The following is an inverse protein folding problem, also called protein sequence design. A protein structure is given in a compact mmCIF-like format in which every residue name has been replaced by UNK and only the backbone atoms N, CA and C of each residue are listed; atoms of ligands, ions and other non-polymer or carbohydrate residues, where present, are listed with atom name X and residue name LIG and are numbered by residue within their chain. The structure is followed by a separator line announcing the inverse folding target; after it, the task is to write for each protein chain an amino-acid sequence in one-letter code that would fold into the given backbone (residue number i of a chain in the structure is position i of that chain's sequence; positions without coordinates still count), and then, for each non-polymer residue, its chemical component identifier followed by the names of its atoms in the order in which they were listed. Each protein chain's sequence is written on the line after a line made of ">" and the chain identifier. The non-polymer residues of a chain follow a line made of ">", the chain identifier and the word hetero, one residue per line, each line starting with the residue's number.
data_IF_443507618545
#
_entry.id   IF_443507618545
#
_cell.length_a   1.000
_cell.length_b   1.000
_cell.length_c   1.000
_cell.angle_alpha   90.00
_cell.angle_beta   90.00
_cell.angle_gamma   90.00
#
_symmetry.space_group_name_H-M   'P 1'
#
loop_
_entity.id
_entity.type
_entity.pdbx_description
1 polymer ?
#
# COMPACT_ATOMS: atom_id res chain seq x y z
N UNK A 1 -39.78 -29.81 68.60
CA UNK A 1 -38.47 -29.93 67.64
C UNK A 1 -39.32 -30.91 66.20
N UNK A 2 -39.33 -30.23 65.24
CA UNK A 2 -39.06 -30.89 63.91
C UNK A 2 -38.65 -29.68 62.99
N UNK A 3 -37.48 -30.62 62.08
CA UNK A 3 -36.37 -29.66 61.34
C UNK A 3 -37.42 -29.41 59.79
N UNK A 4 -37.15 -28.56 58.98
CA UNK A 4 -37.00 -27.85 57.94
C UNK A 4 -36.86 -29.05 57.06
N UNK A 5 -37.74 -28.90 55.97
CA UNK A 5 -37.22 -29.31 54.23
C UNK A 5 -37.57 -27.89 53.05
N UNK A 6 -37.24 -26.98 53.04
CA UNK A 6 -37.78 -26.26 51.90
C UNK A 6 -36.68 -26.70 50.39
N UNK A 7 -37.58 -26.95 49.40
CA UNK A 7 -36.99 -27.59 48.10
C UNK A 7 -36.93 -26.24 47.76
N UNK A 8 -35.22 -26.48 47.37
CA UNK A 8 -34.86 -25.53 46.48
C UNK A 8 -34.73 -26.16 45.01
N UNK A 9 -35.71 -25.36 44.35
CA UNK A 9 -35.32 -25.86 42.81
C UNK A 9 -34.27 -25.28 42.09
N UNK A 10 -33.27 -25.94 41.64
CA UNK A 10 -32.19 -25.43 40.93
C UNK A 10 -32.95 -25.17 39.58
N UNK A 11 -32.77 -23.87 38.93
CA UNK A 11 -33.50 -23.77 37.91
C UNK A 11 -32.02 -23.63 36.97
N UNK A 12 -31.69 -24.60 36.14
CA UNK A 12 -30.48 -24.74 35.22
C UNK A 12 -30.74 -23.94 33.95
N UNK A 13 -30.40 -22.39 33.93
CA UNK A 13 -30.36 -22.18 32.70
C UNK A 13 -29.32 -22.94 32.14
N UNK A 14 -29.87 -22.64 30.36
CA UNK A 14 -29.14 -23.27 29.84
C UNK A 14 -27.90 -22.21 29.15
N UNK A 15 -26.78 -22.05 29.43
CA UNK A 15 -25.04 -21.60 29.10
C UNK A 15 -25.72 -21.37 28.00
N UNK A 16 -26.78 -20.62 26.79
CA UNK A 16 -26.17 -20.44 25.78
C UNK A 16 -24.80 -19.74 25.65
N UNK A 17 -23.60 -20.18 25.49
CA UNK A 17 -22.12 -19.26 24.99
C UNK A 17 -22.77 -18.75 23.70
N UNK A 18 -22.80 -17.45 24.43
CA UNK A 18 -23.06 -16.27 23.25
C UNK A 18 -21.48 -16.82 22.19
N UNK A 19 -22.38 -16.86 20.95
CA UNK A 19 -21.08 -17.36 20.16
C UNK A 19 -20.40 -15.66 19.37
N UNK A 20 -19.12 -15.82 19.53
CA UNK A 20 -18.42 -14.71 19.00
C UNK A 20 -18.66 -13.87 17.73
N UNK A 21 -18.99 -12.91 17.91
CA UNK A 21 -19.46 -11.69 17.06
C UNK A 21 -18.26 -11.67 15.81
N UNK A 22 -18.73 -11.60 14.24
CA UNK A 22 -17.58 -10.55 13.38
C UNK A 22 -16.77 -9.64 13.81
N UNK A 23 -15.41 -9.02 13.20
CA UNK A 23 -15.19 -7.51 13.67
C UNK A 23 -15.84 -6.32 12.97
N UNK A 24 -16.25 -5.64 14.18
CA UNK A 24 -17.46 -4.43 12.91
C UNK A 24 -16.28 -4.30 11.37
N UNK A 25 -17.31 -3.90 10.99
CA UNK A 25 -16.82 -3.72 9.19
C UNK A 25 -16.52 -5.04 8.45
N UNK A 26 -16.28 -5.86 8.78
CA UNK A 26 -15.99 -7.14 8.29
C UNK A 26 -17.26 -7.69 7.23
N UNK A 27 -16.66 -8.26 6.54
CA UNK A 27 -17.69 -9.08 5.62
C UNK A 27 -17.42 -10.00 4.95
N UNK A 28 -18.10 -11.23 4.45
CA UNK A 28 -17.50 -12.22 3.18
C UNK A 28 -17.21 -12.02 1.94
N UNK A 29 -16.24 -12.59 1.49
CA UNK A 29 -16.02 -12.79 0.22
C UNK A 29 -17.79 -12.80 -0.41
N UNK A 30 -18.00 -12.56 -1.52
CA UNK A 30 -19.61 -13.06 -2.00
C UNK A 30 -19.24 -14.15 -2.80
N UNK A 31 -18.37 -14.64 -3.16
CA UNK A 31 -18.04 -15.69 -3.99
C UNK A 31 -17.70 -16.72 -2.90
N UNK A 32 -16.96 -17.19 -2.28
CA UNK A 32 -16.32 -17.95 -0.59
C UNK A 32 -17.22 -17.73 0.29
N UNK A 33 -17.79 -18.91 0.50
CA UNK A 33 -18.47 -19.22 1.93
C UNK A 33 -17.42 -19.03 2.61
N UNK A 34 -18.03 -18.99 3.99
CA UNK A 34 -16.81 -19.35 5.16
C UNK A 34 -17.47 -20.86 5.59
N UNK A 35 -16.71 -21.40 6.24
CA UNK A 35 -17.22 -22.42 7.29
C UNK A 35 -17.90 -22.21 8.01
N UNK A 36 -19.00 -22.94 8.78
CA UNK A 36 -20.04 -22.54 9.71
C UNK A 36 -19.11 -23.02 10.57
N UNK A 37 -19.78 -22.13 12.08
CA UNK A 37 -19.07 -22.14 13.36
C UNK A 37 -18.03 -21.26 13.30
N UNK A 38 -17.40 -20.41 12.22
CA UNK A 38 -16.54 -20.16 12.32
C UNK A 38 -16.96 -18.00 12.20
N UNK A 39 -15.65 -17.28 12.77
CA UNK A 39 -16.07 -15.48 12.99
C UNK A 39 -15.32 -14.77 12.40
N UNK A 40 -15.35 -13.85 11.76
CA UNK A 40 -14.46 -12.81 11.40
C UNK A 40 -13.34 -12.76 12.87
N UNK A 41 -12.11 -13.23 13.16
CA UNK A 41 -11.44 -12.30 14.04
C UNK A 41 -10.46 -10.84 13.13
N UNK A 42 -10.42 -10.60 12.22
CA UNK A 42 -9.83 -9.84 11.58
C UNK A 42 -10.25 -9.57 10.20
N UNK A 43 -9.86 -8.86 9.19
CA UNK A 43 -9.75 -8.30 7.88
C UNK A 43 -8.95 -7.22 7.40
N UNK A 44 -8.38 -7.16 6.36
CA UNK A 44 -8.06 -5.48 5.50
C UNK A 44 -8.39 -6.18 4.15
N UNK A 45 -8.62 -4.96 3.87
CA UNK A 45 -9.21 -4.90 2.10
C UNK A 45 -8.11 -3.63 1.69
N UNK A 46 -7.58 -3.71 0.18
CA UNK A 46 -7.00 -3.10 -0.44
C UNK A 46 -7.64 -2.88 -1.73
N UNK A 47 -7.80 -1.50 -2.26
CA UNK A 47 -8.78 -1.59 -3.46
C UNK A 47 -7.88 -1.94 -5.00
N UNK A 48 -6.38 -1.65 -4.30
CA UNK A 48 -5.59 -2.37 -5.50
C UNK A 48 -4.09 -3.16 -5.20
N UNK A 49 -4.47 -3.70 -5.61
CA UNK A 49 -2.39 -4.12 -4.79
C UNK A 49 -2.27 -5.50 -5.91
N UNK A 50 -1.43 -5.90 -6.22
CA UNK A 50 -0.59 -6.96 -6.73
C UNK A 50 0.02 -8.49 -5.93
N UNK A 51 -0.96 -9.47 -6.22
CA UNK A 51 -1.23 -10.48 -4.91
C UNK A 51 -0.14 -11.80 -5.79
N UNK A 52 0.57 -12.48 -5.65
CA UNK A 52 0.98 -13.94 -5.88
C UNK A 52 0.84 -14.79 -5.22
N UNK A 53 0.11 -15.99 -5.28
CA UNK A 53 -0.39 -17.01 -4.85
C UNK A 53 0.02 -18.42 -5.39
N UNK A 54 0.78 -19.06 -4.32
CA UNK A 54 1.30 -20.42 -4.68
C UNK A 54 0.09 -21.13 -5.53
N UNK A 55 0.37 -21.84 -6.52
CA UNK A 55 0.21 -22.96 -7.08
C UNK A 55 1.09 -24.21 -7.06
N UNK A 56 1.42 -24.93 -6.14
CA UNK A 56 2.72 -25.85 -6.24
C UNK A 56 3.28 -25.67 -5.39
N UNK A 57 3.91 -26.73 -4.41
CA UNK A 57 4.81 -26.99 -3.49
C UNK A 57 5.96 -25.87 -3.23
N UNK A 58 6.84 -25.27 -2.09
CA UNK A 58 8.00 -24.79 -2.07
C UNK A 58 9.11 -26.10 -2.00
N UNK A 59 10.06 -25.84 -2.49
CA UNK A 59 11.20 -26.72 -2.77
C UNK A 59 12.80 -25.70 -2.13
N UNK A 60 13.08 -26.16 -0.80
CA UNK A 60 14.16 -24.86 -0.54
C UNK A 60 15.30 -24.63 -1.47
N UNK A 61 15.67 -23.46 -1.63
CA UNK A 61 16.50 -22.73 -2.70
C UNK A 61 15.93 -22.64 -3.20
N UNK A 62 14.78 -22.81 -4.09
CA UNK A 62 14.15 -22.55 -5.82
C UNK A 62 12.97 -22.09 -5.39
N UNK A 63 12.70 -22.08 -4.22
CA UNK A 63 10.79 -21.31 -4.29
C UNK A 63 9.33 -22.12 -4.57
N UNK A 64 8.65 -21.72 -4.83
CA UNK A 64 7.84 -22.46 -5.14
C UNK A 64 7.59 -22.98 -6.78
N UNK A 65 7.44 -24.10 -6.72
CA UNK A 65 7.35 -24.71 -8.22
C UNK A 65 6.52 -24.21 -9.34
N UNK A 66 5.33 -23.28 -8.75
CA UNK A 66 4.61 -22.61 -9.64
C UNK A 66 3.88 -21.46 -8.86
N UNK A 67 3.43 -20.71 -9.28
CA UNK A 67 2.58 -19.53 -8.51
C UNK A 67 1.88 -18.89 -9.79
N UNK A 68 0.55 -18.03 -9.17
CA UNK A 68 -0.62 -17.15 -9.92
C UNK A 68 -0.58 -16.07 -9.49
N UNK A 69 -0.41 -15.06 -10.57
CA UNK A 69 -0.24 -13.56 -9.88
C UNK A 69 -1.10 -12.72 -10.38
N UNK A 70 -2.42 -12.25 -9.85
CA UNK A 70 -2.91 -11.35 -9.95
C UNK A 70 -3.53 -10.08 -9.63
N UNK A 71 -3.68 -8.78 -10.09
CA UNK A 71 -4.01 -7.61 -9.65
C UNK A 71 -4.97 -7.30 -9.58
N UNK A 72 -5.36 -6.87 -8.69
CA UNK A 72 -7.29 -5.41 -8.38
C UNK A 72 -7.25 -5.97 -6.85
N UNK A 73 -8.44 -5.74 -6.19
CA UNK A 73 -9.24 -5.48 -4.81
C UNK A 73 -8.47 -7.01 -4.45
N UNK A 74 -7.76 -6.75 -3.38
CA UNK A 74 -7.22 -7.60 -2.37
C UNK A 74 -8.12 -7.63 -1.02
N UNK A 75 -8.40 -8.53 -0.81
CA UNK A 75 -9.18 -9.15 0.50
C UNK A 75 -8.32 -10.22 1.29
N UNK A 76 -8.07 -9.77 2.28
CA UNK A 76 -7.61 -10.39 3.43
C UNK A 76 -8.69 -10.52 4.91
N UNK A 77 -8.92 -12.35 4.78
CA UNK A 77 -9.92 -12.32 6.43
C UNK A 77 -9.28 -13.40 6.97
N UNK A 78 -9.44 -13.50 8.35
CA UNK A 78 -8.90 -14.14 9.28
C UNK A 78 -10.10 -14.64 9.81
N UNK A 79 -10.64 -16.07 9.73
CA UNK A 79 -12.00 -17.00 10.88
C UNK A 79 -11.08 -17.44 11.50
N UNK A 80 -11.91 -17.32 12.58
CA UNK A 80 -11.92 -18.08 14.31
C UNK A 80 -13.13 -19.00 14.25
N UNK A 81 -12.53 -20.07 15.17
CA UNK A 81 -13.62 -21.34 15.43
C UNK A 81 -13.70 -21.06 17.44
N UNK A 82 -14.97 -20.76 17.35
CA UNK A 82 -15.44 -21.59 18.94
C UNK A 82 -14.97 -22.73 19.46
N UNK A 83 -15.27 -23.92 18.73
CA UNK A 83 -15.22 -25.50 18.92
C UNK A 83 -14.27 -25.53 18.15
N UNK A 84 -13.55 -27.04 18.85
CA UNK A 84 -12.67 -27.57 18.30
C UNK A 84 -13.01 -28.77 16.62
N UNK A 85 -11.95 -28.36 15.61
CA UNK A 85 -12.37 -29.19 14.61
C UNK A 85 -10.95 -29.42 13.87
N UNK A 86 -10.91 -30.25 13.03
CA UNK A 86 -9.60 -30.57 12.25
C UNK A 86 -9.20 -29.91 11.28
N UNK A 87 -7.91 -29.78 10.50
CA UNK A 87 -7.52 -28.29 9.27
C UNK A 87 -8.11 -29.39 7.94
N UNK A 88 -8.24 -30.99 8.03
CA UNK A 88 -8.46 -31.71 7.80
C UNK A 88 -10.43 -31.54 6.71
N UNK A 89 -10.91 -31.67 7.77
CA UNK A 89 -12.26 -31.00 7.55
C UNK A 89 -13.28 -30.24 6.89
N UNK A 90 -11.74 -28.85 7.43
CA UNK A 90 -12.02 -27.34 6.74
C UNK A 90 -11.59 -27.28 5.49
N UNK A 91 -10.73 -27.92 5.35
CA UNK A 91 -9.74 -27.96 4.32
C UNK A 91 -11.06 -28.97 2.89
N UNK A 92 -11.68 -30.05 3.09
CA UNK A 92 -12.31 -30.74 2.46
C UNK A 92 -13.70 -29.81 2.22
N UNK A 93 -14.19 -28.75 3.37
CA UNK A 93 -15.73 -28.50 3.22
C UNK A 93 -15.47 -27.00 2.38
N UNK A 94 -14.08 -26.37 2.31
CA UNK A 94 -13.50 -25.37 1.26
C UNK A 94 -13.30 -26.01 0.05
N UNK A 95 -13.23 -26.95 -0.14
CA UNK A 95 -12.86 -27.74 -1.56
C UNK A 95 -14.27 -27.77 -2.13
N UNK A 96 -14.64 -28.59 -1.19
CA UNK A 96 -16.40 -28.74 -1.95
C UNK A 96 -17.22 -27.75 -2.23
N UNK A 97 -17.47 -26.82 -1.51
CA UNK A 97 -17.77 -25.70 -1.83
C UNK A 97 -17.66 -24.68 -2.58
N UNK A 98 -16.09 -24.55 -2.89
CA UNK A 98 -15.47 -24.10 -4.03
C UNK A 98 -15.96 -24.63 -5.29
N UNK A 99 -15.38 -25.88 -5.75
CA UNK A 99 -16.08 -26.87 -6.64
C UNK A 99 -17.41 -26.52 -7.49
N UNK A 100 -18.35 -26.98 -6.19
CA UNK A 100 -19.51 -26.55 -6.41
C UNK A 100 -19.98 -24.89 -7.07
N UNK A 101 -19.55 -24.05 -6.15
CA UNK A 101 -19.32 -22.59 -7.35
C UNK A 101 -18.63 -22.40 -7.97
N UNK A 102 -17.99 -23.60 -9.00
CA UNK A 102 -17.22 -23.37 -10.10
C UNK A 102 -15.78 -22.70 -10.27
N UNK A 103 -15.45 -22.63 -8.88
CA UNK A 103 -13.36 -23.08 -8.94
C UNK A 103 -12.64 -23.61 -9.32
N UNK A 104 -12.00 -23.55 -10.01
CA UNK A 104 -10.91 -24.85 -10.56
C UNK A 104 -9.90 -24.68 -9.02
N UNK A 105 -9.21 -25.66 -8.81
CA UNK A 105 -8.60 -26.32 -8.03
C UNK A 105 -7.15 -26.41 -8.36
N UNK A 106 -6.44 -25.02 -8.61
CA UNK A 106 -4.85 -25.15 -8.87
C UNK A 106 -3.99 -25.79 -7.85
N UNK A 107 -4.02 -25.90 -7.01
CA UNK A 107 -3.80 -26.65 -5.77
C UNK A 107 -3.67 -26.49 -4.27
N UNK A 108 -3.93 -27.98 -4.05
CA UNK A 108 -3.87 -28.33 -2.26
C UNK A 108 -2.75 -29.13 -1.73
N UNK A 109 -2.72 -29.25 -0.63
CA UNK A 109 -1.97 -30.12 -0.15
C UNK A 109 -1.71 -29.86 1.49
N UNK A 110 -1.32 -30.31 2.45
CA UNK A 110 -1.30 -30.54 3.52
C UNK A 110 0.08 -30.82 4.03
N UNK A 111 0.48 -30.12 5.21
CA UNK A 111 2.36 -30.36 5.79
C UNK A 111 2.19 -31.89 6.29
N UNK A 112 1.30 -32.55 7.13
CA UNK A 112 1.25 -33.61 7.72
C UNK A 112 1.30 -34.95 6.61
N UNK A 113 1.01 -34.72 5.22
CA UNK A 113 0.97 -35.70 3.90
C UNK A 113 2.33 -35.16 3.43
N UNK A 114 3.34 -34.30 3.33
CA UNK A 114 4.60 -33.62 3.04
C UNK A 114 3.91 -33.08 1.77
N UNK A 115 2.95 -32.58 1.62
CA UNK A 115 2.69 -32.31 -0.07
C UNK A 115 2.92 -30.19 -0.09
N UNK A 116 3.33 -29.84 0.93
CA UNK A 116 3.33 -28.32 1.04
C UNK A 116 5.11 -27.96 1.03
N UNK A 117 5.74 -28.15 2.04
CA UNK A 117 6.63 -28.04 2.13
C UNK A 117 7.76 -29.29 2.89
N UNK A 118 8.69 -29.33 3.33
CA UNK A 118 9.45 -30.33 4.00
C UNK A 118 8.63 -30.74 5.35
N UNK A 119 7.85 -31.17 5.14
CA UNK A 119 6.39 -31.48 6.91
C UNK A 119 5.85 -30.00 7.55
N UNK A 120 6.43 -28.73 7.16
CA UNK A 120 6.66 -27.60 7.60
C UNK A 120 5.29 -27.27 7.57
N UNK A 121 4.49 -26.70 6.19
CA UNK A 121 4.15 -25.77 6.32
C UNK A 121 3.95 -24.28 6.33
N UNK A 122 5.26 -23.87 6.73
CA UNK A 122 5.11 -22.25 7.25
C UNK A 122 5.36 -21.62 6.01
N UNK A 123 6.57 -22.32 4.79
CA UNK A 123 6.20 -21.26 3.16
C UNK A 123 4.86 -20.47 3.10
N UNK A 124 3.71 -21.42 3.14
CA UNK A 124 2.48 -21.71 2.62
C UNK A 124 1.74 -20.25 3.62
N UNK A 125 2.63 -20.17 5.24
CA UNK A 125 2.42 -19.08 6.12
C UNK A 125 3.11 -17.85 5.82
N UNK A 126 3.40 -17.54 5.20
CA UNK A 126 4.58 -16.56 4.46
C UNK A 126 3.35 -14.85 5.16
N UNK A 127 2.57 -15.10 3.98
CA UNK A 127 2.01 -13.39 4.65
C UNK A 127 1.36 -13.19 5.73
N UNK A 128 1.43 -14.33 6.88
CA UNK A 128 1.05 -14.00 8.08
C UNK A 128 2.07 -13.22 9.31
N UNK A 129 3.25 -13.12 8.57
CA UNK A 129 3.98 -12.35 9.68
C UNK A 129 4.20 -10.64 9.21
N UNK A 130 3.21 -10.46 8.17
CA UNK A 130 2.37 -9.06 8.36
C UNK A 130 1.25 -8.54 8.84
N UNK A 131 0.55 -9.79 9.24
CA UNK A 131 -0.46 -10.24 9.79
C UNK A 131 -0.32 -9.58 11.32
N UNK A 132 0.62 -10.42 11.84
CA UNK A 132 1.23 -10.21 13.05
C UNK A 132 1.50 -8.63 13.28
N UNK A 133 2.28 -8.05 12.74
CA UNK A 133 2.85 -6.82 12.70
C UNK A 133 1.50 -5.82 12.98
N UNK A 134 0.53 -5.92 12.24
CA UNK A 134 -0.64 -5.20 12.20
C UNK A 134 -1.65 -4.83 13.57
N UNK A 135 -0.97 -5.40 14.68
CA UNK A 135 -1.50 -4.63 16.24
C UNK A 135 -2.20 -5.69 16.61
N UNK A 136 -2.69 -7.36 16.72
CA UNK A 136 -3.80 -8.24 17.23
C UNK A 136 -4.11 -7.89 18.52
N UNK A 137 -5.01 -7.68 18.54
CA UNK A 137 -5.97 -7.89 20.29
C UNK A 137 -5.25 -9.12 21.04
N UNK A 138 -4.79 -8.91 22.61
CA UNK A 138 -3.75 -9.78 22.87
C UNK A 138 -4.63 -11.33 22.90
N UNK A 139 -5.89 -11.37 22.87
CA UNK A 139 -6.66 -12.92 22.74
C UNK A 139 -6.48 -13.31 21.03
N UNK A 140 -6.63 -12.69 20.10
CA UNK A 140 -5.74 -12.89 18.95
C UNK A 140 -4.53 -13.03 18.40
N UNK A 141 -3.70 -13.02 19.70
CA UNK A 141 -2.49 -13.11 19.61
C UNK A 141 -2.21 -14.86 18.94
N UNK A 142 -1.62 -14.94 17.65
CA UNK A 142 -1.50 -16.28 16.70
C UNK A 142 0.04 -16.42 17.09
N UNK A 143 0.14 -17.80 17.45
CA UNK A 143 1.29 -18.11 17.68
C UNK A 143 2.72 -17.81 17.22
N UNK A 144 3.67 -17.41 17.45
CA UNK A 144 5.18 -17.49 16.46
C UNK A 144 4.95 -18.52 15.51
N UNK A 145 6.11 -17.95 14.40
CA UNK A 145 5.89 -18.90 13.39
C UNK A 145 6.60 -20.36 13.42
N UNK A 146 7.12 -20.75 14.91
CA UNK A 146 7.71 -22.17 15.34
C UNK A 146 6.82 -23.13 16.10
N UNK A 147 5.28 -22.45 16.20
CA UNK A 147 4.10 -23.09 17.03
C UNK A 147 3.03 -23.35 16.67
N UNK A 148 3.06 -23.74 15.23
CA UNK A 148 1.84 -24.17 14.16
C UNK A 148 2.19 -25.92 14.04
N UNK A 149 1.04 -26.38 14.02
CA UNK A 149 1.38 -28.09 13.47
C UNK A 149 0.06 -27.99 12.32
N UNK A 150 -0.31 -29.21 11.65
CA UNK A 150 -1.13 -29.06 10.80
C UNK A 150 -1.36 -28.47 9.64
N UNK A 151 -0.57 -27.88 8.93
CA UNK A 151 -1.36 -26.74 7.85
C UNK A 151 -2.17 -27.58 6.33
N UNK A 152 -2.96 -26.62 6.12
CA UNK A 152 -3.05 -27.15 4.85
C UNK A 152 -3.46 -26.55 4.01
N UNK A 153 -3.63 -26.32 2.79
CA UNK A 153 -3.68 -25.35 1.99
C UNK A 153 -4.37 -25.49 0.75
N UNK A 154 -5.08 -24.34 0.13
CA UNK A 154 -5.56 -24.61 -1.21
C UNK A 154 -5.62 -23.51 -1.69
N UNK A 155 -5.54 -23.14 -3.28
CA UNK A 155 -5.22 -22.38 -4.15
C UNK A 155 -6.34 -22.38 -5.25
N UNK A 156 -6.97 -21.60 -5.60
CA UNK A 156 -8.47 -21.78 -6.71
C UNK A 156 -8.47 -20.26 -7.19
N UNK A 157 -9.07 -20.55 -8.28
CA UNK A 157 -9.23 -19.54 -9.21
C UNK A 157 -11.08 -19.53 -9.71
N UNK A 158 -11.65 -18.74 -10.20
CA UNK A 158 -12.58 -18.25 -10.45
C UNK A 158 -12.44 -19.03 -11.80
N UNK A 159 -14.04 -19.42 -12.23
CA UNK A 159 -14.03 -19.52 -13.90
C UNK A 159 -13.76 -19.15 -15.07
N UNK A 160 -14.20 -17.74 -14.41
CA UNK A 160 -13.81 -16.68 -15.62
C UNK A 160 -12.48 -16.22 -15.67
N UNK A 161 -11.70 -16.33 -14.45
CA UNK A 161 -10.35 -16.05 -14.09
C UNK A 161 -10.41 -14.93 -13.42
N UNK A 162 -11.10 -14.14 -12.90
CA UNK A 162 -11.29 -12.91 -12.61
C UNK A 162 -11.09 -12.87 -10.61
N UNK A 163 -11.23 -14.21 -10.02
CA UNK A 163 -10.78 -14.45 -8.96
C UNK A 163 -9.92 -15.14 -8.61
N UNK A 164 -8.63 -14.98 -7.94
CA UNK A 164 -7.78 -15.81 -7.42
C UNK A 164 -7.83 -15.73 -6.00
N UNK A 165 -7.35 -17.08 -5.63
CA UNK A 165 -8.16 -17.15 -3.75
C UNK A 165 -6.76 -18.41 -3.25
N UNK A 166 -6.62 -18.22 -2.08
CA UNK A 166 -5.88 -19.28 -0.97
C UNK A 166 -6.36 -19.23 0.24
N UNK A 167 -6.34 -20.16 0.78
CA UNK A 167 -7.15 -21.16 2.03
C UNK A 167 -5.78 -20.95 2.49
N UNK A 168 -5.39 -20.63 3.55
CA UNK A 168 -4.44 -21.62 4.54
C UNK A 168 -5.13 -21.92 5.86
N UNK A 169 -5.16 -23.28 6.20
CA UNK A 169 -5.51 -23.69 7.91
C UNK A 169 -4.55 -23.76 8.15
N UNK A 170 -4.42 -24.04 9.82
CA UNK A 170 -3.59 -24.34 10.27
C UNK A 170 -4.11 -24.37 12.14
N UNK A 171 -3.40 -25.83 12.92
CA UNK A 171 -3.50 -25.06 13.63
C UNK A 171 -3.06 -24.86 14.75
N UNK A 172 -2.83 -23.43 15.83
CA UNK A 172 -2.03 -22.81 16.66
C UNK A 172 -1.69 -23.69 17.74
N UNK A 173 -0.19 -23.81 18.23
CA UNK A 173 0.23 -24.28 19.27
C UNK A 173 -0.54 -24.17 20.76
N UNK A 174 -0.90 -24.82 21.19
CA UNK A 174 -1.70 -24.94 22.87
C UNK A 174 -3.02 -24.08 22.46
N UNK A 175 -3.55 -24.48 21.23
CA UNK A 175 -4.92 -24.21 20.90
C UNK A 175 -6.00 -25.51 20.43
N UNK A 176 -6.94 -25.84 20.73
CA UNK A 176 -7.67 -27.00 20.36
C UNK A 176 -8.68 -26.70 18.69
N UNK A 177 -8.69 -25.45 18.95
CA UNK A 177 -9.28 -24.28 17.33
C UNK A 177 -8.56 -23.97 16.42
N UNK A 178 -8.55 -24.97 15.24
CA UNK A 178 -8.10 -24.00 13.97
C UNK A 178 -8.35 -22.70 13.78
N UNK A 179 -6.89 -21.98 12.57
CA UNK A 179 -7.44 -20.79 12.01
C UNK A 179 -7.57 -20.35 10.92
N UNK A 180 -8.60 -20.15 9.99
CA UNK A 180 -8.35 -20.14 8.57
C UNK A 180 -7.99 -18.56 8.17
N UNK A 181 -6.97 -18.24 7.08
CA UNK A 181 -6.68 -17.26 6.50
C UNK A 181 -6.68 -17.32 4.92
N UNK A 182 -7.71 -16.49 4.80
CA UNK A 182 -8.20 -15.80 3.40
C UNK A 182 -7.48 -15.03 2.84
N UNK A 183 -6.84 -15.17 1.97
CA UNK A 183 -6.30 -14.51 0.99
C UNK A 183 -7.53 -14.59 -1.02
N UNK A 184 -8.10 -13.02 -0.88
CA UNK A 184 -8.50 -13.00 -2.37
C UNK A 184 -8.14 -12.10 -3.26
N UNK A 185 -8.12 -11.88 -4.28
CA UNK A 185 -8.09 -11.29 -5.22
C UNK A 185 -8.92 -11.09 -6.66
N UNK A 186 -9.59 -9.62 -6.80
CA UNK A 186 -10.53 -9.72 -7.91
C UNK A 186 -9.86 -8.84 -8.63
N UNK A 187 -9.93 -9.08 -9.65
CA UNK A 187 -9.34 -8.59 -10.87
C UNK A 187 -10.37 -7.23 -10.95
N UNK A 188 -9.72 -5.82 -11.01
CA UNK A 188 -10.28 -4.68 -10.98
C UNK A 188 -9.62 -3.96 -12.00
N UNK A 189 -9.67 -2.90 -12.72
CA UNK A 189 -8.84 -2.01 -13.14
C UNK A 189 -8.44 -0.91 -12.09
N UNK A 190 -7.29 -0.71 -12.31
CA UNK A 190 -6.66 -0.02 -11.25
C UNK A 190 -7.21 1.43 -11.37
N UNK A 191 -7.29 2.00 -10.59
CA UNK A 191 -8.40 3.64 -10.69
C UNK A 191 -6.69 4.30 -10.68
N UNK A 192 -6.80 5.26 -12.20
CA UNK A 192 -5.98 6.08 -12.36
C UNK A 192 -5.57 7.23 -11.28
N UNK A 193 -6.66 7.75 -11.00
CA UNK A 193 -6.60 8.79 -10.29
C UNK A 193 -5.50 9.11 -9.16
N UNK A 194 -4.60 8.06 -8.96
CA UNK A 194 -3.41 8.33 -8.36
C UNK A 194 -2.31 9.17 -9.35
N UNK A 195 -2.81 9.88 -10.47
CA UNK A 195 -2.26 10.82 -11.49
C UNK A 195 -1.64 11.87 -9.86
N UNK A 196 -0.55 11.77 -10.29
CA UNK A 196 0.23 13.20 -9.93
C UNK A 196 -0.29 14.41 -9.95
N UNK A 197 -0.92 15.54 -8.93
CA UNK A 197 -1.54 16.69 -9.05
C UNK A 197 -0.79 17.53 -10.11
N UNK A 198 -1.33 17.49 -11.28
CA UNK A 198 -0.74 18.62 -12.33
C UNK A 198 -0.31 19.71 -11.46
N UNK A 199 0.73 20.02 -12.32
CA UNK A 199 1.01 21.51 -11.76
C UNK A 199 0.27 22.53 -12.31
N UNK A 200 -0.77 23.25 -11.78
CA UNK A 200 -1.43 24.81 -12.50
C UNK A 200 -1.08 25.64 -12.15
N UNK A 201 -1.42 27.01 -12.46
CA UNK A 201 -1.12 28.23 -12.38
C UNK A 201 -2.27 28.39 -10.81
N UNK A 202 -3.66 28.11 -10.79
CA UNK A 202 -4.24 28.36 -9.31
C UNK A 202 -3.56 27.35 -8.66
N UNK A 203 -2.81 26.00 -8.61
CA UNK A 203 -1.75 25.80 -7.80
C UNK A 203 -0.67 26.73 -7.40
N UNK A 204 0.29 26.67 -8.08
CA UNK A 204 0.93 28.03 -8.24
C UNK A 204 0.57 29.18 -7.04
N UNK A 205 -0.79 29.61 -7.02
CA UNK A 205 -0.83 30.74 -6.59
C UNK A 205 -1.43 30.53 -5.26
N UNK A 206 -2.27 29.29 -4.95
CA UNK A 206 -2.08 28.88 -3.37
C UNK A 206 -0.87 28.25 -2.78
N UNK A 207 -0.28 27.75 -3.42
CA UNK A 207 0.85 27.83 -2.37
C UNK A 207 2.05 28.98 -2.34
N UNK A 208 2.06 30.17 -3.16
CA UNK A 208 2.71 31.23 -2.63
C UNK A 208 2.18 32.15 -2.06
N UNK A 209 0.43 32.07 -2.02
CA UNK A 209 0.03 32.71 -1.28
C UNK A 209 -0.17 32.44 0.46
N UNK A 210 0.09 30.79 0.81
CA UNK A 210 -0.05 30.25 1.61
C UNK A 210 1.43 29.92 2.42
N UNK A 211 2.78 30.13 1.77
CA UNK A 211 3.99 29.72 1.50
C UNK A 211 5.06 30.92 1.48
N UNK A 212 4.37 31.83 0.52
CA UNK A 212 5.11 33.05 0.54
C UNK A 212 6.17 32.38 -0.62
N UNK A 213 6.79 30.93 -1.11
CA UNK A 213 6.93 30.91 -2.00
C UNK A 213 6.53 29.14 -2.80
N UNK A 214 7.20 28.81 -3.96
CA UNK A 214 6.83 27.40 -4.15
C UNK A 214 7.86 27.09 -5.71
N UNK A 215 8.05 25.69 -4.98
CA UNK A 215 9.06 25.09 -5.74
C UNK A 215 8.84 24.22 -6.96
N UNK A 216 9.31 24.47 -8.47
CA UNK A 216 9.46 23.79 -9.55
C UNK A 216 10.26 22.74 -9.70
N UNK A 217 10.13 21.36 -9.33
CA UNK A 217 11.03 20.18 -10.08
C UNK A 217 10.82 20.32 -11.28
N UNK A 218 9.58 20.56 -12.10
CA UNK A 218 9.60 20.17 -13.33
C UNK A 218 9.96 21.17 -14.42
N UNK A 219 11.03 21.72 -13.92
CA UNK A 219 11.90 22.92 -14.73
C UNK A 219 12.74 22.09 -14.64
N UNK A 220 13.37 21.80 -16.03
CA UNK A 220 14.69 20.83 -16.30
C UNK A 220 15.20 21.42 -17.02
N UNK A 221 16.98 21.14 -17.13
CA UNK A 221 18.22 21.55 -17.39
C UNK A 221 19.31 20.66 -17.92
N UNK A 222 19.59 20.72 -19.13
CA UNK A 222 21.14 20.03 -19.63
C UNK A 222 22.12 19.78 -18.64
N UNK A 223 22.44 18.67 -18.71
CA UNK A 223 23.16 18.66 -18.15
C UNK A 223 24.62 19.76 -17.70
N UNK A 224 24.80 20.20 -16.96
CA UNK A 224 26.05 20.72 -16.24
C UNK A 224 25.96 22.59 -17.29
N UNK A 225 24.42 22.44 -17.34
CA UNK A 225 23.78 23.60 -18.45
C UNK A 225 22.88 24.58 -17.37
N UNK A 226 22.96 25.80 -18.08
CA UNK A 226 21.58 26.62 -17.81
C UNK A 226 20.73 27.09 -19.37
N UNK A 227 20.64 25.67 -19.75
CA UNK A 227 20.13 25.27 -21.10
C UNK A 227 18.56 24.87 -20.59
N UNK A 228 17.41 25.43 -20.89
CA UNK A 228 15.92 24.42 -20.31
C UNK A 228 15.99 23.38 -21.41
N UNK A 229 15.27 22.32 -20.93
CA UNK A 229 14.91 21.34 -21.81
C UNK A 229 13.49 21.53 -22.23
N UNK A 230 12.73 21.02 -23.10
CA UNK A 230 11.85 21.03 -24.18
C UNK A 230 10.42 20.91 -22.92
N UNK A 231 10.58 19.66 -22.17
CA UNK A 231 9.64 19.15 -20.66
C UNK A 231 9.71 19.99 -19.70
N UNK A 232 10.02 21.44 -19.90
CA UNK A 232 10.07 22.01 -18.86
C UNK A 232 8.38 22.84 -19.62
N UNK A 233 8.08 22.86 -21.02
CA UNK A 233 7.66 24.15 -21.19
C UNK A 233 5.77 23.84 -20.41
N UNK A 234 5.76 23.01 -19.88
CA UNK A 234 4.23 23.00 -19.73
C UNK A 234 3.88 23.48 -17.85
N UNK A 235 5.13 23.36 -17.04
CA UNK A 235 5.13 24.31 -16.29
C UNK A 235 5.88 25.70 -16.56
N UNK A 236 6.52 26.02 -16.83
CA UNK A 236 6.85 27.56 -17.54
C UNK A 236 5.77 27.83 -17.93
N UNK A 237 4.46 27.19 -18.81
CA UNK A 237 3.36 27.83 -19.02
C UNK A 237 2.26 28.33 -17.89
N UNK A 238 1.95 27.23 -17.12
CA UNK A 238 1.41 27.23 -15.99
C UNK A 238 2.22 28.64 -15.03
N UNK A 239 3.77 29.12 -14.95
CA UNK A 239 3.79 30.30 -14.11
C UNK A 239 3.28 31.18 -15.05
N UNK A 240 3.38 31.62 -16.15
CA UNK A 240 3.13 32.57 -17.29
C UNK A 240 1.33 32.89 -16.92
N UNK A 241 0.57 31.70 -16.99
CA UNK A 241 -0.88 31.85 -16.56
C UNK A 241 -0.74 32.33 -14.84
N UNK A 242 -0.51 31.95 -14.11
CA UNK A 242 -0.32 32.59 -13.02
C UNK A 242 -0.43 33.65 -13.23
N UNK A 243 1.06 34.42 -13.83
CA UNK A 243 1.98 35.96 -14.23
C UNK A 243 0.58 37.05 -14.37
N UNK A 244 0.24 36.43 -15.59
CA UNK A 244 -0.93 37.01 -16.92
C UNK A 244 -2.26 37.29 -15.76
N UNK A 245 -2.78 36.29 -15.08
CA UNK A 245 -3.87 36.46 -14.49
C UNK A 245 -3.74 37.02 -13.61
N UNK A 246 -2.59 37.03 -12.63
CA UNK A 246 -2.36 38.16 -11.43
C UNK A 246 -1.95 39.34 -11.75
N UNK A 247 -2.03 40.25 -12.53
CA UNK A 247 -1.23 41.30 -13.25
C UNK A 247 0.13 42.09 -12.20
N UNK A 248 -0.71 42.08 -10.35
CA UNK A 248 0.25 42.51 -9.64
C UNK A 248 1.01 41.87 -8.54
N UNK A 249 1.47 41.05 -9.25
CA UNK A 249 2.56 39.83 -8.70
C UNK A 249 3.18 40.09 -9.24
N UNK A 250 4.72 39.95 -7.92
CA UNK A 250 6.15 40.04 -8.52
C UNK A 250 6.91 39.00 -8.37
N UNK A 251 8.11 37.76 -8.82
CA UNK A 251 8.23 37.04 -7.91
C UNK A 251 9.74 37.20 -8.39
N UNK A 252 10.86 36.75 -7.75
CA UNK A 252 12.27 36.31 -7.25
C UNK A 252 12.35 34.58 -8.00
N UNK A 253 12.74 34.61 -9.26
CA UNK A 253 13.33 33.00 -9.67
C UNK A 253 14.53 32.90 -8.83
N UNK A 254 14.42 31.68 -7.95
CA UNK A 254 15.78 31.32 -7.44
C UNK A 254 16.02 30.22 -7.64
N UNK A 255 17.24 29.71 -8.49
CA UNK A 255 18.21 28.63 -8.58
C UNK A 255 18.65 28.24 -8.22
N UNK A 256 18.91 26.74 -7.14
CA UNK A 256 19.17 25.81 -6.55
C UNK A 256 20.02 24.64 -7.21
N UNK A 257 21.07 23.84 -6.78
CA UNK A 257 22.05 23.04 -7.07
C UNK A 257 22.32 21.65 -5.98
N UNK A 258 22.57 20.64 -6.11
CA UNK A 258 23.19 19.72 -4.92
C UNK A 258 24.28 20.30 -4.48
N UNK A 259 25.30 19.20 -3.92
CA UNK A 259 26.13 19.65 -3.51
C UNK A 259 27.17 18.67 -4.45
N UNK A 260 26.97 18.68 -5.66
CA UNK A 260 28.16 18.34 -6.58
C UNK A 260 28.79 19.65 -6.93
N UNK A 261 29.87 19.47 -7.33
CA UNK A 261 30.86 20.64 -7.69
C UNK A 261 31.02 21.20 -6.75
N UNK A 262 31.99 22.63 -6.97
CA UNK A 262 32.45 23.29 -6.16
C UNK A 262 31.39 24.69 -5.67
N UNK A 263 31.64 25.09 -4.74
CA UNK A 263 30.72 26.21 -4.26
C UNK A 263 30.21 27.40 -5.39
N UNK A 264 31.51 28.16 -5.58
CA UNK A 264 31.32 29.18 -6.88
C UNK A 264 31.01 28.66 -8.00
N UNK A 265 31.25 27.64 -8.70
CA UNK A 265 30.50 26.83 -9.74
C UNK A 265 28.98 26.72 -9.29
N UNK A 266 28.57 25.68 -8.23
CA UNK A 266 27.03 25.74 -8.04
C UNK A 266 26.44 27.24 -8.22
N UNK A 267 27.19 28.29 -7.38
CA UNK A 267 26.60 29.29 -6.86
C UNK A 267 26.19 30.09 -8.49
N UNK A 268 27.17 30.21 -9.45
CA UNK A 268 26.74 30.78 -10.69
C UNK A 268 25.75 29.96 -11.45
N UNK A 269 26.16 28.48 -11.48
CA UNK A 269 25.34 28.03 -12.41
C UNK A 269 24.25 27.72 -11.79
N UNK A 270 23.47 28.32 -10.42
CA UNK A 270 22.26 28.42 -10.16
C UNK A 270 21.88 29.83 -10.55
N UNK A 271 22.32 30.79 -10.28
CA UNK A 271 21.71 31.84 -10.63
C UNK A 271 22.03 32.08 -12.35
N UNK A 272 22.87 31.45 -13.40
CA UNK A 272 22.23 31.38 -14.64
C UNK A 272 21.49 30.66 -15.31
N UNK A 273 20.59 29.67 -14.09
CA UNK A 273 19.44 28.83 -14.34
C UNK A 273 18.23 29.89 -14.07
N UNK A 274 18.44 30.48 -12.84
CA UNK A 274 17.60 31.36 -12.77
C UNK A 274 17.38 32.73 -13.60
N UNK A 275 18.40 33.53 -14.18
CA UNK A 275 18.35 34.02 -15.52
C UNK A 275 17.77 32.99 -16.61
N UNK A 276 17.80 31.87 -17.23
CA UNK A 276 17.64 31.97 -18.00
C UNK A 276 16.11 31.14 -18.17
N UNK A 277 15.40 30.95 -16.76
CA UNK A 277 14.17 31.01 -16.41
C UNK A 277 13.24 32.08 -16.52
N UNK A 278 13.70 33.30 -15.93
CA UNK A 278 13.28 34.50 -16.54
C UNK A 278 13.16 34.85 -17.89
N UNK A 279 14.60 35.13 -18.26
CA UNK A 279 14.58 35.11 -19.87
C UNK A 279 13.62 34.08 -20.49
N UNK A 280 13.32 33.40 -20.23
CA UNK A 280 11.83 32.41 -21.02
C UNK A 280 10.62 32.60 -21.21
N UNK A 281 10.59 32.87 -19.95
CA UNK A 281 9.09 33.48 -19.92
C UNK A 281 8.62 35.22 -20.11
N UNK A 282 9.82 35.54 -20.15
CA UNK A 282 10.04 37.40 -20.56
C UNK A 282 9.73 36.89 -22.32
N UNK A 283 10.69 36.19 -22.92
CA UNK A 283 10.66 35.77 -24.44
C UNK A 283 9.36 35.41 -24.97
N UNK A 284 9.03 34.14 -24.68
CA UNK A 284 8.45 33.02 -24.62
C UNK A 284 6.55 33.28 -24.55
N UNK A 285 6.78 34.14 -23.14
CA UNK A 285 5.28 34.29 -22.55
C UNK A 285 4.64 35.81 -22.50
N UNK A 286 5.95 36.48 -22.95
CA UNK A 286 5.77 38.37 -22.79
C UNK A 286 5.61 38.93 -21.85
N UNK A 287 5.86 38.34 -20.76
CA UNK A 287 5.64 38.95 -19.33
C UNK A 287 6.61 39.59 -18.88
N UNK A 288 6.24 41.42 -18.36
CA UNK A 288 7.23 41.98 -18.35
C UNK A 288 8.14 42.19 -17.28
N UNK A 289 9.85 42.17 -17.63
CA UNK A 289 10.54 41.98 -17.20
C UNK A 289 11.14 42.85 -15.45
N UNK A 290 10.19 43.85 -15.31
CA UNK A 290 10.14 44.34 -14.38
C UNK A 290 9.47 43.85 -12.89
N UNK A 291 9.01 42.33 -13.76
CA UNK A 291 7.88 41.51 -12.68
C UNK A 291 8.73 40.46 -12.26
N UNK A 292 9.84 40.05 -12.44
CA UNK A 292 10.61 38.96 -12.21
C UNK A 292 12.10 39.36 -12.24
N UNK A 293 12.48 39.18 -10.80
CA UNK A 293 14.28 39.05 -10.28
C UNK A 293 14.59 37.69 -11.11
N UNK A 294 15.93 37.47 -10.68
CA UNK A 294 16.43 36.11 -10.84
C UNK A 294 17.58 36.49 -10.25
N UNK A 295 17.74 34.93 -9.09
CA UNK A 295 19.07 34.67 -8.13
C UNK A 295 19.52 33.33 -8.38
N UNK A 296 20.71 33.22 -7.47
CA UNK A 296 20.97 31.80 -7.46
C UNK A 296 21.68 31.76 -5.91
N UNK A 297 20.80 30.64 -5.29
CA UNK A 297 21.48 30.04 -3.83
C UNK A 297 22.53 28.88 -4.21
N UNK A 298 22.41 28.17 -5.00
CA UNK A 298 23.59 27.37 -5.07
C UNK A 298 23.11 26.30 -4.35
N UNK A 299 23.87 25.22 -3.51
CA UNK A 299 23.49 24.27 -2.53
C UNK A 299 23.19 25.05 -1.35
N UNK A 300 23.70 26.57 -0.89
CA UNK A 300 23.20 26.98 0.70
C UNK A 300 22.08 26.46 1.02
N UNK A 301 20.87 26.04 0.25
CA UNK A 301 19.46 25.86 0.60
C UNK A 301 18.89 24.04 0.23
N UNK A 302 19.53 23.35 0.69
CA UNK A 302 18.92 22.01 0.62
C UNK A 302 17.28 21.81 0.99
N UNK A 303 16.66 21.12 0.28
CA UNK A 303 15.28 20.59 0.36
C UNK A 303 15.48 19.23 1.03
N UNK A 304 16.33 18.31 1.16
CA UNK A 304 16.46 17.24 0.80
C UNK A 304 18.21 16.65 1.58
N UNK A 305 18.35 15.59 1.96
CA UNK A 305 19.72 14.79 1.91
C UNK A 305 20.56 15.07 0.51
N UNK A 306 21.55 15.31 0.76
CA UNK A 306 22.55 14.77 -0.62
C UNK A 306 23.23 13.61 -0.77
N UNK A 307 22.81 12.89 0.12
CA UNK A 307 23.46 11.45 0.36
C UNK A 307 22.61 10.64 -0.45
N UNK A 308 21.87 10.80 -0.66
CA UNK A 308 20.73 9.94 -1.90
C UNK A 308 20.79 10.77 -3.41
N UNK A 309 20.84 10.25 -4.47
CA UNK A 309 20.54 11.01 -5.50
C UNK A 309 18.88 11.31 -5.57
N UNK A 310 18.10 10.79 -4.93
CA UNK A 310 16.77 11.28 -4.87
C UNK A 310 16.84 12.38 -4.07
N UNK A 311 17.47 12.39 -3.04
CA UNK A 311 17.57 13.72 -2.11
C UNK A 311 18.11 14.93 -2.73
N UNK A 312 19.78 14.70 -3.70
CA UNK A 312 20.22 15.71 -4.48
C UNK A 312 19.26 15.91 -5.75
N UNK A 313 18.46 15.10 -6.48
CA UNK A 313 17.05 15.46 -7.43
C UNK A 313 16.08 16.62 -6.93
N UNK A 314 15.89 16.39 -5.28
CA UNK A 314 14.96 17.36 -4.96
C UNK A 314 15.70 18.87 -4.98
N UNK A 315 17.12 18.70 -4.71
CA UNK A 315 18.08 19.46 -4.69
C UNK A 315 18.17 20.75 -5.87
N UNK A 316 18.40 20.28 -6.66
CA UNK A 316 18.41 21.02 -8.23
C UNK A 316 17.12 20.75 -8.95
N UNK A 317 16.43 22.50 -8.25
CA UNK A 317 15.05 22.49 -8.97
C UNK A 317 15.20 24.56 -8.86
N UNK A 318 14.41 25.21 -9.15
CA UNK A 318 14.26 26.55 -8.95
C UNK A 318 12.87 26.51 -8.40
N UNK A 319 12.99 27.60 -7.60
CA UNK A 319 11.78 28.27 -6.52
C UNK A 319 11.07 29.47 -6.89
N UNK A 320 10.27 29.62 -7.08
CA UNK A 320 9.74 31.25 -7.19
C UNK A 320 9.10 31.27 -5.80
N UNK A 321 9.69 33.16 -5.39
CA UNK A 321 9.06 33.72 -3.58
C UNK A 321 8.39 35.21 -4.27
N UNK A 322 7.11 35.34 -3.40
CA UNK A 322 6.66 36.13 -3.51
C UNK A 322 7.53 37.83 -3.48
N UNK A 323 7.57 38.26 -4.48
CA UNK A 323 8.01 39.84 -3.52
C UNK A 323 7.18 40.54 -3.51
N UNK A 324 7.62 41.45 -2.10
CA UNK A 324 6.49 42.13 -1.61
C UNK A 324 6.01 44.20 -3.04
N UNK A 325 5.25 44.15 -2.45
CA UNK A 325 4.59 45.09 -3.96
C UNK A 325 4.96 46.64 -2.82
#
# INVERSE_FOLDING_TARGET
>A
MKKIAALLLLMTLPYLALANEDVEGSGDHPLIERVAGSYIGWFSRSDFDRVMIPTGPFVYRQGYESSETLEGEHLRIVYLFDEPTTTLRIMRSYQQALERAGFEVLFSGRSADNELDNRSGINFMGRYSAVERMGFKPQMRLPSQRSVSDVAYLAVRSADGNVLASVVIFMPDRRDTPVVLLDVVTATEMDSEMAHEPLTAERLATDLGSQGRVALQQIHFAFDSAEILPESSEALTEVAQLLQTNTGLSLLVVGHTDSDGSFEYNLRLSADRAQAVKAYLEQQHDIPADRLRASGAGMMAPLASNQSEEGRSLNRRVELVELPN
#
